data_IF_010363637930
#
_entry.id   IF_010363637930
#
_cell.length_a   1.000
_cell.length_b   1.000
_cell.length_c   1.000
_cell.angle_alpha   90.00
_cell.angle_beta   90.00
_cell.angle_gamma   90.00
#
_symmetry.space_group_name_H-M   'P 1'
#
loop_
_entity.id
_entity.type
_entity.pdbx_description
1 polymer ?
#
# COMPACT_ATOMS: atom_id res chain seq x y z
N UNK A 1 -0.32 3.72 -7.74
CA UNK A 1 -0.70 4.89 -6.62
C UNK A 1 -1.70 6.04 -7.40
N UNK A 2 -2.34 6.02 -6.31
CA UNK A 2 -3.56 7.67 -7.11
C UNK A 2 -3.37 8.29 -6.28
N UNK A 3 -3.13 9.44 -7.06
CA UNK A 3 -3.03 11.05 -6.62
C UNK A 3 -4.13 11.67 -5.81
N UNK A 4 -4.99 11.04 -5.98
CA UNK A 4 -6.39 11.36 -4.68
C UNK A 4 -6.92 10.88 -3.51
N UNK A 5 -6.16 12.36 -2.74
CA UNK A 5 -6.22 12.92 -1.79
C UNK A 5 -7.36 12.38 -0.59
N UNK A 6 -8.52 11.95 -1.05
CA UNK A 6 -9.49 11.33 -0.15
C UNK A 6 -9.03 10.59 0.88
N UNK A 7 -9.28 10.88 1.86
CA UNK A 7 -8.85 9.89 3.25
C UNK A 7 -9.98 9.05 3.64
N UNK A 8 -9.58 7.54 3.19
CA UNK A 8 -9.84 6.42 3.66
C UNK A 8 -9.60 5.74 4.81
N UNK A 9 -10.23 5.40 5.86
CA UNK A 9 -9.36 4.66 6.60
C UNK A 9 -8.66 3.18 6.04
N UNK A 10 -9.03 2.56 4.91
CA UNK A 10 -8.16 1.89 4.34
C UNK A 10 -7.16 2.10 3.32
N UNK A 11 -6.73 3.13 3.20
CA UNK A 11 -5.58 3.88 2.48
C UNK A 11 -4.53 4.22 3.70
N UNK A 12 -3.23 3.78 3.04
CA UNK A 12 -2.40 4.22 4.26
C UNK A 12 -0.89 5.25 3.04
N UNK A 13 -0.89 6.31 4.28
CA UNK A 13 0.11 6.88 3.84
C UNK A 13 1.42 6.65 3.57
N UNK A 14 2.17 6.68 2.46
CA UNK A 14 3.43 6.20 2.12
C UNK A 14 4.44 6.97 1.35
N UNK A 15 5.57 7.23 2.06
CA UNK A 15 6.72 8.13 1.23
C UNK A 15 7.30 6.98 0.70
N UNK A 16 7.32 6.62 -0.77
CA UNK A 16 8.32 5.76 -1.69
C UNK A 16 8.72 6.47 -2.91
N UNK A 17 9.82 5.84 -2.71
CA UNK A 17 10.88 7.27 -3.97
C UNK A 17 10.40 8.18 -4.27
N UNK A 18 10.77 9.19 -2.97
CA UNK A 18 10.69 10.68 -3.30
C UNK A 18 9.25 11.18 -2.93
N UNK A 19 8.17 10.29 -3.39
CA UNK A 19 6.89 10.91 -3.58
C UNK A 19 5.85 10.47 -2.78
N UNK A 20 5.02 11.31 -1.69
CA UNK A 20 4.06 10.93 -1.05
C UNK A 20 2.71 9.72 -2.26
N UNK A 21 2.49 8.72 -1.39
CA UNK A 21 1.34 8.05 -2.07
C UNK A 21 0.64 7.67 -1.21
N UNK A 22 -0.60 6.64 -2.00
CA UNK A 22 -1.28 5.88 -1.10
C UNK A 22 -1.35 4.61 -1.50
N UNK A 23 -0.87 3.75 -0.43
CA UNK A 23 -1.23 2.44 -1.02
C UNK A 23 -2.88 2.03 -0.28
N UNK A 24 -3.54 1.52 -1.29
CA UNK A 24 -5.00 0.80 -1.06
C UNK A 24 -5.27 -0.26 -0.43
N UNK A 25 -5.21 -0.45 0.58
CA UNK A 25 -5.38 -1.98 0.97
C UNK A 25 -6.82 -2.64 0.62
N UNK A 26 -7.96 -1.85 0.07
CA UNK A 26 -8.82 -2.54 -0.31
C UNK A 26 -8.98 -3.02 -2.15
N UNK A 27 -7.52 -2.83 -2.63
CA UNK A 27 -7.31 -2.85 -4.15
C UNK A 27 -6.27 -3.65 -3.95
N UNK A 28 -5.91 -5.16 -3.05
CA UNK A 28 -5.05 -6.25 -3.46
C UNK A 28 -5.98 -7.13 -4.15
N UNK A 29 -4.95 -6.94 -5.49
CA UNK A 29 -5.10 -8.49 -6.54
C UNK A 29 -4.07 -8.98 -6.58
N UNK A 30 -3.90 -10.22 -6.97
CA UNK A 30 -2.90 -11.30 -7.08
C UNK A 30 -2.33 -10.94 -8.75
N UNK A 31 -1.21 -10.69 -9.14
CA UNK A 31 -0.55 -10.75 -10.15
C UNK A 31 0.73 -11.31 -10.35
N UNK A 32 0.82 -12.22 -11.65
CA UNK A 32 1.69 -13.52 -12.35
C UNK A 32 3.17 -12.09 -12.07
N UNK A 33 4.46 -12.81 -12.23
CA UNK A 33 5.43 -12.59 -11.83
C UNK A 33 6.05 -11.99 -13.91
N UNK A 34 5.61 -12.25 -14.47
CA UNK A 34 5.58 -12.17 -15.75
C UNK A 34 5.12 -10.36 -16.15
N UNK A 35 4.21 -9.66 -15.23
CA UNK A 35 3.65 -8.75 -14.76
C UNK A 35 4.38 -7.35 -15.04
N UNK A 36 5.50 -7.65 -13.80
CA UNK A 36 5.90 -6.80 -13.10
C UNK A 36 7.32 -6.64 -13.97
N UNK A 37 7.05 -5.68 -14.67
CA UNK A 37 8.08 -4.70 -15.47
C UNK A 37 9.25 -3.99 -14.79
N UNK A 38 8.98 -3.59 -13.84
CA UNK A 38 10.18 -2.79 -12.67
C UNK A 38 9.85 -2.66 -11.36
N UNK A 39 11.23 -3.07 -10.01
CA UNK A 39 10.73 -3.12 -9.02
C UNK A 39 11.26 -1.62 -8.53
N UNK A 40 10.75 -0.64 -7.94
CA UNK A 40 11.35 0.67 -7.76
C UNK A 40 11.94 0.38 -6.61
N UNK A 41 10.95 0.17 -4.96
CA UNK A 41 12.05 0.53 -3.95
C UNK A 41 11.08 -0.68 -2.56
N UNK A 42 11.63 -1.14 -1.73
CA UNK A 42 11.32 -1.89 -0.68
C UNK A 42 9.89 -0.55 0.18
N UNK A 43 9.16 -1.13 0.99
CA UNK A 43 8.79 -0.22 2.18
C UNK A 43 9.49 -0.17 3.11
N UNK A 44 9.43 0.69 3.67
CA UNK A 44 10.00 0.89 5.31
C UNK A 44 9.67 -0.08 6.53
N UNK A 45 10.21 -0.78 7.76
CA UNK A 45 9.47 -1.65 8.24
C UNK A 45 8.40 -1.00 9.17
N UNK A 46 8.21 0.38 9.24
CA UNK A 46 7.29 0.84 10.17
C UNK A 46 6.07 1.23 9.35
N UNK A 47 6.15 1.16 7.76
CA UNK A 47 5.06 1.05 6.84
C UNK A 47 4.22 -0.08 7.04
N UNK A 48 5.23 -1.06 6.87
CA UNK A 48 4.97 -2.93 6.98
C UNK A 48 4.08 -3.16 7.96
N UNK A 49 4.72 -2.77 9.19
CA UNK A 49 3.60 -2.65 10.38
C UNK A 49 2.23 -1.75 10.51
N UNK A 50 2.39 -0.46 9.44
CA UNK A 50 0.99 -0.32 9.87
C UNK A 50 -0.07 -0.52 8.44
N UNK A 51 0.88 -1.18 7.48
CA UNK A 51 -0.01 -2.19 6.66
C UNK A 51 -0.79 -3.50 6.86
N UNK A 52 0.12 -4.16 7.70
CA UNK A 52 -0.45 -5.31 8.91
C UNK A 52 -1.55 -5.24 9.50
N UNK A 53 -1.25 -3.95 10.16
CA UNK A 53 -2.41 -3.71 11.39
C UNK A 53 -3.89 -3.31 10.86
N UNK A 54 -3.54 -2.50 9.44
CA UNK A 54 -4.77 -2.42 9.17
C UNK A 54 -5.36 -3.06 8.12
N UNK A 55 -4.30 -4.16 7.45
CA UNK A 55 -5.24 -5.56 7.29
C UNK A 55 -6.00 -6.07 8.00
N UNK A 56 -5.27 -6.24 9.33
CA UNK A 56 -6.24 -7.14 10.15
C UNK A 56 -7.50 -6.52 10.82
N UNK A 57 -7.31 -5.24 10.67
CA UNK A 57 -8.56 -4.08 11.17
C UNK A 57 -9.84 -4.23 10.46
N UNK A 58 -8.82 -4.49 9.25
CA UNK A 58 -10.72 -4.94 7.88
C UNK A 58 -11.05 -5.86 7.17
N UNK A 59 -9.96 -7.29 7.99
CA UNK A 59 -10.42 -8.44 7.08
C UNK A 59 -10.35 -9.80 8.38
N UNK A 60 -10.16 -9.68 9.47
CA UNK A 60 -10.11 -10.01 10.90
C UNK A 60 -10.87 -9.66 11.97
N UNK A 61 -11.34 -8.39 12.10
CA UNK A 61 -11.98 -7.93 13.32
C UNK A 61 -13.69 -8.13 12.74
#
# INVERSE_FOLDING_TARGET
MTTNTKKYPTRILVKSNGKNGMIAIDQVRTIDKQRIVKVFESLSNSDIKKCKKVLKETLLD
#
